data_IF_909956683914
#
_entry.id   IF_909956683914
#
_cell.length_a   1.000
_cell.length_b   1.000
_cell.length_c   1.000
_cell.angle_alpha   90.00
_cell.angle_beta   90.00
_cell.angle_gamma   90.00
#
_symmetry.space_group_name_H-M   'P 1'
#
loop_
_entity.id
_entity.type
_entity.pdbx_description
1 polymer ?
#
# COMPACT_ATOMS: atom_id res chain seq x y z
N UNK A 1 30.54 4.58 4.19
CA UNK A 1 29.52 3.07 3.88
C UNK A 1 28.55 3.39 4.07
N UNK A 2 28.28 2.69 3.22
CA UNK A 2 26.80 2.62 1.65
C UNK A 2 25.90 1.90 2.63
N UNK A 3 24.71 2.41 2.96
CA UNK A 3 23.63 1.80 3.51
C UNK A 3 22.81 2.05 2.36
N UNK A 4 23.13 0.72 1.91
CA UNK A 4 22.40 0.26 0.57
C UNK A 4 21.06 -0.26 0.98
N UNK A 5 19.91 1.13 1.52
CA UNK A 5 18.97 -0.13 1.75
C UNK A 5 18.31 -0.50 0.47
N UNK A 6 17.61 -1.92 0.64
CA UNK A 6 17.18 -2.27 -1.11
C UNK A 6 15.41 -2.44 -0.98
N UNK A 7 14.44 -1.31 -1.81
CA UNK A 7 12.96 -0.90 -1.07
C UNK A 7 12.67 -1.74 -2.46
N UNK A 8 11.76 -2.55 -2.96
CA UNK A 8 10.93 -3.33 -3.08
C UNK A 8 9.71 -3.01 -3.33
N UNK A 9 9.03 -2.45 -4.86
CA UNK A 9 7.46 -2.37 -4.91
C UNK A 9 6.56 -3.75 -4.66
N UNK A 10 5.94 -3.93 -4.39
CA UNK A 10 5.12 -5.55 -4.65
C UNK A 10 3.63 -5.15 -4.30
N UNK A 11 2.73 -5.23 -5.68
CA UNK A 11 1.54 -5.47 -5.59
C UNK A 11 0.66 -6.49 -5.16
N UNK A 12 -0.26 -6.23 -4.02
CA UNK A 12 -0.97 -7.09 -3.81
C UNK A 12 -2.34 -7.42 -4.37
N UNK A 13 -2.41 -8.72 -4.25
CA UNK A 13 -3.73 -9.38 -5.57
C UNK A 13 -4.37 -10.59 -4.62
N UNK A 14 -4.13 -10.40 -3.84
CA UNK A 14 -4.63 -11.64 -2.95
C UNK A 14 -4.41 -11.39 -1.18
N UNK A 15 -5.40 -11.55 -0.19
CA UNK A 15 -5.08 -11.14 0.78
C UNK A 15 -4.59 -12.76 1.51
N UNK A 16 -4.35 -13.58 0.78
CA UNK A 16 -3.85 -14.96 1.04
C UNK A 16 -2.08 -15.04 1.68
N UNK A 17 -1.64 -14.13 1.69
CA UNK A 17 0.04 -13.66 1.84
C UNK A 17 0.04 -13.04 2.96
N UNK A 18 1.53 -13.60 3.56
CA UNK A 18 1.82 -13.20 4.60
C UNK A 18 2.07 -11.23 4.37
N UNK A 19 1.81 -10.96 3.17
CA UNK A 19 2.39 -9.40 3.17
C UNK A 19 1.12 -8.95 3.32
N UNK A 20 0.22 -9.36 3.15
CA UNK A 20 -1.45 -8.49 3.28
C UNK A 20 -1.25 -8.30 4.92
N UNK A 21 -0.86 -9.35 5.43
CA UNK A 21 -0.91 -9.40 7.17
C UNK A 21 -0.55 -8.21 7.82
N UNK A 22 1.04 -7.70 7.01
CA UNK A 22 1.80 -6.89 7.40
C UNK A 22 1.73 -5.41 7.15
N UNK A 23 0.25 -5.70 5.94
CA UNK A 23 0.09 -3.84 5.44
C UNK A 23 -1.19 -3.71 6.04
N UNK A 24 -1.89 -4.70 6.70
CA UNK A 24 -2.80 -4.07 7.48
C UNK A 24 -2.38 -3.91 8.89
N UNK A 25 -1.32 -4.53 9.24
CA UNK A 25 -0.91 -3.96 10.71
C UNK A 25 -0.62 -2.50 10.63
N UNK A 26 0.15 -2.37 9.36
CA UNK A 26 0.80 -0.78 8.97
C UNK A 26 -0.87 -0.04 8.97
N UNK A 27 -1.74 -0.67 8.48
CA UNK A 27 -3.03 0.37 8.30
C UNK A 27 -3.70 0.71 9.45
N UNK A 28 -3.77 -0.24 10.36
CA UNK A 28 -4.66 -0.11 11.42
C UNK A 28 -3.54 0.59 12.86
N UNK A 29 -2.11 0.85 12.42
CA UNK A 29 -1.61 1.31 13.32
C UNK A 29 -1.67 3.59 12.70
N UNK A 30 -2.21 3.39 11.46
CA UNK A 30 -1.98 4.99 10.95
C UNK A 30 -2.89 5.66 10.44
N UNK A 31 -3.67 4.80 10.43
CA UNK A 31 -5.52 5.33 10.02
C UNK A 31 -6.43 6.01 11.45
N UNK A 32 -6.53 7.36 11.18
CA UNK A 32 -7.52 7.79 12.61
C UNK A 32 -8.60 7.40 12.40
N UNK A 33 -9.61 6.26 13.32
CA UNK A 33 -10.02 5.78 13.31
C UNK A 33 -11.42 6.28 12.66
N UNK A 34 -11.79 7.27 12.69
CA UNK A 34 -12.98 8.41 12.18
C UNK A 34 -13.55 7.71 10.99
N UNK A 35 -11.92 7.69 9.91
CA UNK A 35 -12.08 7.80 8.31
C UNK A 35 -11.67 6.46 8.07
N UNK A 36 -11.52 5.59 9.09
CA UNK A 36 -11.11 3.92 8.35
C UNK A 36 -12.16 3.41 7.40
N UNK A 37 -11.27 3.02 6.55
CA UNK A 37 -11.99 1.93 5.46
C UNK A 37 -11.46 0.58 6.47
N UNK A 38 -12.96 -0.41 6.74
CA UNK A 38 -12.51 -1.56 7.26
C UNK A 38 -11.68 -2.54 7.00
N UNK A 39 -10.99 -3.41 7.59
CA UNK A 39 -9.82 -3.82 7.14
C UNK A 39 -10.52 -5.12 5.96
N UNK A 40 -12.01 -5.45 6.48
CA UNK A 40 -12.59 -6.57 5.46
C UNK A 40 -13.19 -6.17 4.29
N UNK A 41 -13.35 -4.62 4.06
CA UNK A 41 -13.69 -4.14 3.30
C UNK A 41 -12.11 -3.87 2.17
N UNK A 42 -11.15 -4.07 2.31
CA UNK A 42 -9.74 -3.77 2.25
C UNK A 42 -9.57 -5.23 1.53
N UNK A 43 -9.80 -5.95 2.21
CA UNK A 43 -9.79 -7.13 1.70
C UNK A 43 -10.48 -8.05 0.43
N UNK A 44 -11.89 -7.44 0.48
CA UNK A 44 -12.34 -7.53 -0.31
C UNK A 44 -12.04 -7.10 -1.92
N UNK A 45 -11.86 -5.96 -1.80
CA UNK A 45 -10.75 -5.44 -2.74
C UNK A 45 -9.42 -5.97 -3.66
N UNK A 46 -8.77 -6.28 -2.57
CA UNK A 46 -7.68 -6.95 -2.87
C UNK A 46 -7.92 -8.05 -3.68
N UNK A 47 -8.50 -9.42 -3.34
CA UNK A 47 -9.23 -9.92 -3.97
C UNK A 47 -10.00 -9.96 -5.20
N UNK A 48 -10.40 -9.08 -5.11
CA UNK A 48 -11.45 -8.76 -6.16
C UNK A 48 -11.38 -7.69 -7.14
N UNK A 49 -9.88 -6.85 -7.30
CA UNK A 49 -9.99 -5.89 -7.48
C UNK A 49 -9.75 -5.75 -9.21
N UNK A 50 -10.28 -6.93 -9.62
CA UNK A 50 -11.26 -6.12 -11.23
C UNK A 50 -12.29 -6.21 -11.38
N UNK A 51 -13.08 -6.32 -10.41
CA UNK A 51 -14.39 -5.75 -10.56
C UNK A 51 -14.67 -4.27 -10.02
N UNK A 52 -13.53 -3.76 -9.62
CA UNK A 52 -13.33 -1.92 -9.99
C UNK A 52 -13.84 -1.69 -11.55
N UNK A 53 -15.21 -0.98 -11.25
CA UNK A 53 -15.56 -0.44 -12.59
C UNK A 53 -14.98 0.48 -12.94
N UNK A 54 -14.86 1.40 -12.69
CA UNK A 54 -14.08 2.69 -12.92
C UNK A 54 -12.64 3.02 -13.44
N UNK A 55 -11.95 1.98 -13.26
CA UNK A 55 -10.72 1.69 -13.27
C UNK A 55 -10.07 0.96 -13.02
N UNK A 56 -8.30 0.97 -12.57
CA UNK A 56 -7.99 -0.22 -11.77
C UNK A 56 -7.42 0.18 -10.48
N UNK A 57 -7.38 -0.76 -9.55
CA UNK A 57 -7.09 -0.45 -8.22
C UNK A 57 -5.58 -1.45 -8.13
N UNK A 58 -4.66 -0.54 -7.18
CA UNK A 58 -3.87 -1.10 -6.96
C UNK A 58 -3.79 -1.05 -5.62
N UNK A 59 -3.14 -2.02 -4.97
CA UNK A 59 -2.97 -2.19 -3.49
C UNK A 59 -1.25 -2.01 -3.50
N UNK A 60 -0.66 -2.15 -2.52
CA UNK A 60 0.90 -1.93 -2.93
C UNK A 60 1.98 -2.09 -1.79
N UNK A 61 2.66 -2.52 -1.24
CA UNK A 61 3.39 -2.82 -0.30
C UNK A 61 4.71 -2.33 -0.76
N UNK A 62 5.52 -1.86 0.07
CA UNK A 62 6.71 -1.64 -0.07
C UNK A 62 7.69 -2.29 1.16
N UNK A 63 8.81 -2.98 0.40
CA UNK A 63 9.45 -3.96 0.99
C UNK A 63 11.14 -3.45 1.77
N UNK A 64 11.14 -3.45 2.63
CA UNK A 64 12.96 -2.98 3.05
C UNK A 64 13.73 -4.44 3.68
N UNK A 65 14.50 -4.79 2.69
CA UNK A 65 15.57 -6.31 2.75
C UNK A 65 14.44 -7.17 3.40
N UNK A 66 13.18 -6.93 2.63
CA UNK A 66 12.47 -8.04 2.62
C UNK A 66 10.92 -8.12 3.70
N UNK A 67 10.97 -6.78 4.22
CA UNK A 67 10.32 -6.70 5.44
C UNK A 67 8.99 -5.55 5.07
N UNK A 68 7.89 -5.82 5.15
CA UNK A 68 6.82 -4.91 4.54
C UNK A 68 6.94 -3.43 5.78
N UNK A 69 7.29 -2.40 5.38
CA UNK A 69 7.60 -1.40 5.75
C UNK A 69 6.07 -0.29 5.68
N UNK A 70 5.63 -0.33 4.53
CA UNK A 70 4.54 0.58 3.97
C UNK A 70 3.87 -0.21 3.29
N UNK A 71 2.77 0.81 3.56
CA UNK A 71 1.51 0.44 2.33
C UNK A 71 0.52 1.47 1.99
N UNK A 72 -0.21 1.00 0.05
CA UNK A 72 -0.17 2.02 -0.27
C UNK A 72 -1.54 1.62 -0.96
N UNK A 73 -2.99 2.39 -1.03
CA UNK A 73 -4.33 2.59 -2.06
C UNK A 73 -3.95 3.15 -2.87
N UNK A 74 -4.26 2.82 -4.45
CA UNK A 74 -4.30 3.67 -5.41
C UNK A 74 -5.39 3.26 -6.48
N UNK A 75 -6.17 4.46 -7.08
CA UNK A 75 -7.07 3.95 -8.21
C UNK A 75 -6.67 5.05 -8.89
N UNK A 76 -7.00 4.40 -10.18
CA UNK A 76 -6.40 4.56 -11.84
C UNK A 76 -8.06 4.61 -12.60
N UNK A 77 -8.76 6.21 -12.94
CA UNK A 77 -9.65 6.17 -13.08
C UNK A 77 -9.37 6.91 -14.51
N UNK A 78 -10.36 5.04 -15.52
CA UNK A 78 -9.78 5.55 -17.14
C UNK A 78 -10.69 6.72 -17.32
N UNK A 79 -11.82 6.83 -16.92
CA UNK A 79 -12.27 8.10 -17.84
C UNK A 79 -11.74 9.11 -17.77
N UNK A 80 -11.15 10.03 -16.52
CA UNK A 80 -10.62 11.20 -16.22
C UNK A 80 -9.02 11.09 -16.65
N UNK A 81 -8.14 9.64 -16.64
CA UNK A 81 -7.28 9.24 -16.73
C UNK A 81 -6.15 10.00 -15.55
N UNK A 82 -6.87 9.69 -14.32
CA UNK A 82 -6.60 10.28 -12.99
C UNK A 82 -6.45 9.42 -12.29
N UNK A 83 -4.98 9.21 -11.68
CA UNK A 83 -4.14 8.33 -10.83
C UNK A 83 -4.48 9.17 -9.34
N UNK A 84 -5.46 8.12 -8.37
CA UNK A 84 -5.73 8.69 -6.69
C UNK A 84 -4.67 8.17 -6.13
N UNK A 85 -4.01 8.92 -5.18
CA UNK A 85 -3.20 7.88 -4.27
C UNK A 85 -4.28 8.28 -2.72
N UNK A 86 -5.01 7.04 -2.65
CA UNK A 86 -6.25 7.02 -1.59
C UNK A 86 -5.62 6.92 0.03
N UNK A 87 -4.37 6.02 0.00
CA UNK A 87 -3.68 6.05 1.16
C UNK A 87 -2.07 5.98 1.12
N UNK A 88 -1.38 6.36 1.33
CA UNK A 88 -0.22 5.83 1.81
C UNK A 88 0.28 5.89 3.38
N UNK A 89 1.26 4.91 3.30
CA UNK A 89 1.67 5.08 5.12
C UNK A 89 2.76 4.57 5.51
N UNK A 90 3.82 4.46 6.16
CA UNK A 90 5.07 3.66 6.43
C UNK A 90 4.87 3.45 7.49
N UNK A 91 5.42 2.12 8.52
CA UNK A 91 4.97 1.74 9.62
C UNK A 91 6.34 2.52 10.42
N UNK A 92 5.22 2.77 11.21
CA UNK A 92 6.94 4.39 12.43
C UNK A 92 7.91 3.86 12.91
N UNK A 93 8.12 2.49 12.97
CA UNK A 93 9.61 1.84 13.14
C UNK A 93 10.38 2.57 12.12
N UNK A 94 10.14 2.50 10.45
CA UNK A 94 10.72 2.88 9.53
C UNK A 94 10.66 3.74 8.89
N UNK A 95 9.84 4.81 9.27
CA UNK A 95 9.26 5.94 8.95
C UNK A 95 10.30 7.21 9.19
N UNK A 96 10.94 7.32 7.63
CA UNK A 96 11.82 8.26 7.26
C UNK A 96 11.61 8.77 5.91
N UNK A 97 12.43 9.94 6.05
CA UNK A 97 12.11 10.58 4.77
C UNK A 97 12.42 9.55 3.08
N UNK A 98 13.61 8.93 3.51
CA UNK A 98 14.28 8.24 2.29
C UNK A 98 12.83 7.32 2.03
N UNK A 99 12.06 6.67 3.01
CA UNK A 99 11.59 5.39 2.93
C UNK A 99 10.46 6.27 2.46
N UNK A 100 9.76 7.02 3.20
CA UNK A 100 7.92 7.46 2.13
C UNK A 100 9.13 8.06 0.39
N UNK A 101 9.89 8.86 -0.03
CA UNK A 101 10.32 8.99 -1.02
C UNK A 101 10.28 7.87 -2.04
N UNK A 102 11.15 6.94 -1.60
CA UNK A 102 11.27 5.86 -2.24
C UNK A 102 9.74 4.92 -2.31
N UNK A 103 8.82 4.85 -1.72
CA UNK A 103 7.24 4.86 -1.90
C UNK A 103 6.94 5.09 -3.26
N UNK A 104 7.06 6.68 -2.97
CA UNK A 104 6.39 7.45 -3.84
C UNK A 104 7.36 7.26 -5.43
N UNK A 105 8.37 7.07 -4.73
CA UNK A 105 8.97 7.39 -6.28
C UNK A 105 8.80 5.65 -6.97
N UNK A 106 8.93 4.71 -6.37
CA UNK A 106 8.59 3.44 -7.05
C UNK A 106 6.67 3.13 -7.75
N UNK A 107 5.93 4.23 -6.86
CA UNK A 107 5.10 3.85 -7.23
C UNK A 107 4.87 4.53 -8.77
#
# INVERSE_FOLDING_TARGET
MNNNVDYKLMRLTSSKCSEYFEAMKIYTQSVEYIQKTSTNEIKYWIDHFKKFALGDLFFFVLLSNDIVIGYAELAYIKKSRTLLIDYIAIDKQYNSNSAFYSFYWLI
#
